data_IF_528415897316
#
_entry.id   IF_528415897316
#
_cell.length_a   1.000
_cell.length_b   1.000
_cell.length_c   1.000
_cell.angle_alpha   90.00
_cell.angle_beta   90.00
_cell.angle_gamma   90.00
#
_symmetry.space_group_name_H-M   'P 1'
#
loop_
_entity.id
_entity.type
_entity.pdbx_description
1 polymer ?
#
# COMPACT_ATOMS: atom_id res chain seq x y z
N UNK A 1 1.10 -30.12 -22.56
CA UNK A 1 0.51 -28.35 -22.64
C UNK A 1 0.35 -27.93 -21.20
N UNK A 2 0.95 -27.44 -20.33
CA UNK A 2 1.16 -26.72 -19.06
C UNK A 2 0.67 -25.54 -18.97
N UNK A 3 -0.58 -25.25 -18.58
CA UNK A 3 -0.66 -23.90 -18.36
C UNK A 3 -0.66 -23.13 -17.18
N UNK A 4 0.53 -21.88 -17.44
CA UNK A 4 1.23 -20.94 -16.29
C UNK A 4 -0.32 -20.21 -16.49
N UNK A 5 0.15 -20.14 -14.72
CA UNK A 5 -1.08 -18.60 -14.69
C UNK A 5 -0.54 -17.50 -14.73
N UNK A 6 -1.44 -16.66 -15.27
CA UNK A 6 -1.09 -15.48 -16.29
C UNK A 6 -0.07 -14.88 -14.78
N UNK A 7 1.06 -13.82 -15.23
CA UNK A 7 1.50 -13.25 -13.58
C UNK A 7 0.98 -12.29 -13.50
N UNK A 8 1.09 -12.03 -12.46
CA UNK A 8 0.28 -10.70 -11.56
C UNK A 8 0.95 -9.70 -12.32
N UNK A 9 0.23 -8.43 -12.00
CA UNK A 9 0.49 -7.10 -12.39
C UNK A 9 1.14 -6.21 -11.64
N UNK A 10 0.37 -6.96 -10.09
CA UNK A 10 0.99 -6.25 -9.13
C UNK A 10 2.51 -7.14 -8.51
N UNK A 11 3.17 -6.51 -8.50
CA UNK A 11 4.83 -7.05 -7.87
C UNK A 11 5.62 -6.50 -6.95
N UNK A 12 4.74 -5.62 -6.20
CA UNK A 12 5.53 -5.21 -4.65
C UNK A 12 4.77 -4.03 -3.89
N UNK A 13 4.69 -3.35 -2.83
CA UNK A 13 4.29 -2.05 -2.19
C UNK A 13 5.53 -2.13 -1.57
N UNK A 14 5.88 -0.32 -1.46
CA UNK A 14 6.68 0.22 -0.46
C UNK A 14 6.27 0.58 0.38
N UNK A 15 6.02 0.66 1.68
CA UNK A 15 5.22 1.44 2.33
C UNK A 15 6.24 2.64 2.96
N UNK A 16 7.47 2.94 2.39
CA UNK A 16 8.45 3.97 3.12
C UNK A 16 8.02 4.38 4.48
N UNK A 17 8.56 3.03 5.53
CA UNK A 17 7.90 3.46 6.96
C UNK A 17 9.04 4.26 7.49
N UNK A 18 10.01 4.21 7.39
CA UNK A 18 11.35 5.06 8.01
C UNK A 18 10.81 6.74 7.90
N UNK A 19 9.96 6.56 6.12
CA UNK A 19 10.28 8.12 6.11
C UNK A 19 9.07 9.20 6.50
N UNK A 20 7.92 7.90 6.37
CA UNK A 20 6.41 8.46 6.86
C UNK A 20 6.42 8.68 8.37
N UNK A 21 6.96 7.60 8.74
CA UNK A 21 7.18 7.51 10.69
C UNK A 21 7.95 8.98 10.75
N UNK A 22 9.02 9.06 10.23
CA UNK A 22 9.62 10.59 10.88
C UNK A 22 9.09 11.65 10.21
N UNK A 23 8.39 11.93 9.35
CA UNK A 23 6.98 13.03 8.78
C UNK A 23 5.57 12.83 9.76
N UNK A 24 5.60 11.86 10.38
CA UNK A 24 4.22 11.43 11.46
C UNK A 24 4.26 11.67 12.95
N UNK A 25 5.82 11.71 13.59
CA UNK A 25 5.97 12.20 14.66
C UNK A 25 6.13 10.57 15.23
N UNK A 26 6.40 9.45 15.10
CA UNK A 26 5.74 8.10 15.17
C UNK A 26 7.11 7.09 14.95
N UNK A 27 8.16 7.49 14.73
CA UNK A 27 9.28 6.72 14.65
C UNK A 27 10.16 6.22 15.91
N UNK A 28 9.69 6.76 17.26
CA UNK A 28 9.84 6.40 18.30
C UNK A 28 9.21 4.90 18.62
N UNK A 29 8.29 4.73 18.16
CA UNK A 29 6.85 3.47 18.00
C UNK A 29 7.77 2.53 16.74
N UNK A 30 8.06 2.66 16.13
CA UNK A 30 8.65 2.04 15.11
C UNK A 30 9.59 2.58 14.01
N UNK A 31 10.64 1.63 13.62
CA UNK A 31 11.05 2.39 12.02
C UNK A 31 10.71 1.02 10.61
N UNK A 32 10.12 0.02 11.19
CA UNK A 32 9.54 -0.98 10.23
C UNK A 32 8.61 -1.02 9.92
N UNK A 33 7.92 -0.93 11.02
CA UNK A 33 6.20 -0.83 10.57
C UNK A 33 5.64 0.23 10.16
N UNK A 34 4.76 0.72 8.91
CA UNK A 34 3.98 2.15 9.59
C UNK A 34 3.14 2.04 10.09
N UNK A 35 3.31 3.79 11.34
CA UNK A 35 3.01 3.83 11.72
C UNK A 35 2.46 5.45 11.62
N UNK A 36 1.07 5.89 11.08
CA UNK A 36 0.55 7.14 10.63
C UNK A 36 -0.20 7.72 11.57
N UNK A 37 -0.30 8.97 11.76
CA UNK A 37 -1.56 10.10 12.20
C UNK A 37 -2.72 10.32 10.98
N UNK A 38 -3.71 10.28 11.51
CA UNK A 38 -4.44 10.16 10.56
C UNK A 38 -4.33 11.70 10.50
N UNK A 39 -5.27 12.52 9.17
CA UNK A 39 -5.36 13.80 8.61
C UNK A 39 -4.41 14.11 8.18
N UNK A 40 -3.46 13.06 8.18
CA UNK A 40 -1.85 13.96 7.30
C UNK A 40 -1.37 12.68 5.99
N UNK A 41 -1.15 13.34 5.30
CA UNK A 41 -0.96 12.26 4.00
C UNK A 41 0.13 11.26 4.52
N UNK A 42 0.79 10.46 4.14
CA UNK A 42 1.74 9.38 3.77
C UNK A 42 2.27 8.81 2.11
N UNK A 43 3.24 8.52 1.84
CA UNK A 43 3.85 8.01 0.61
C UNK A 43 3.77 6.34 0.96
N UNK A 44 3.06 5.96 -0.53
CA UNK A 44 3.42 4.71 -0.94
C UNK A 44 3.70 4.65 -2.41
N UNK A 45 4.52 3.47 -2.63
CA UNK A 45 5.06 3.29 -3.64
C UNK A 45 4.31 1.65 -3.75
N UNK A 46 3.53 1.74 -4.95
CA UNK A 46 3.19 0.27 -5.83
C UNK A 46 4.02 0.08 -6.92
N UNK A 47 4.71 -1.21 -6.96
CA UNK A 47 5.33 -1.67 -8.18
C UNK A 47 4.67 -2.65 -9.28
N UNK A 48 4.29 -2.37 -10.49
CA UNK A 48 3.69 -2.43 -11.46
C UNK A 48 4.62 -2.92 -12.44
N UNK A 49 3.92 -4.33 -13.21
CA UNK A 49 4.66 -5.49 -14.34
C UNK A 49 4.52 -4.55 -15.43
N UNK A 50 3.76 -3.28 -15.44
CA UNK A 50 3.75 -2.88 -17.19
C UNK A 50 3.53 -1.40 -16.83
N UNK A 51 3.47 -0.41 -17.95
CA UNK A 51 3.47 1.62 -17.37
C UNK A 51 1.92 1.18 -17.12
N UNK A 52 1.38 2.24 -15.80
CA UNK A 52 0.33 2.38 -15.49
C UNK A 52 -0.32 3.43 -16.05
N UNK A 53 -1.50 3.54 -16.83
CA UNK A 53 -1.53 4.69 -17.94
C UNK A 53 -3.34 4.72 -17.23
N UNK A 54 -2.96 6.06 -16.44
CA UNK A 54 -4.18 6.43 -15.44
C UNK A 54 -5.79 6.78 -16.13
N UNK A 55 -5.58 6.63 -17.59
CA UNK A 55 -7.15 7.33 -18.66
C UNK A 55 -7.54 5.34 -18.61
N UNK A 56 -6.60 4.14 -18.34
CA UNK A 56 -7.21 3.29 -19.35
C UNK A 56 -7.32 1.96 -18.12
N UNK A 57 -6.64 2.24 -16.94
CA UNK A 57 -6.43 1.81 -15.84
C UNK A 57 -7.33 2.24 -14.60
N UNK A 58 -8.05 1.50 -13.79
CA UNK A 58 -8.67 1.96 -12.23
C UNK A 58 -7.57 1.44 -11.45
N UNK A 59 -7.27 2.26 -10.36
CA UNK A 59 -6.71 1.91 -9.23
C UNK A 59 -7.49 2.23 -8.15
N UNK A 60 -7.69 1.45 -7.17
CA UNK A 60 -8.60 1.40 -5.97
C UNK A 60 -7.42 0.67 -5.19
N UNK A 61 -7.50 1.58 -3.80
CA UNK A 61 -7.22 1.32 -2.65
C UNK A 61 -8.39 1.16 -1.64
N UNK A 62 -8.22 0.17 -0.90
CA UNK A 62 -9.11 -0.03 0.45
C UNK A 62 -8.31 -0.83 1.76
N UNK A 63 -8.91 0.47 2.25
CA UNK A 63 -8.49 0.34 4.16
C UNK A 63 -9.46 -0.28 4.66
N UNK A 64 -9.61 -1.53 5.58
CA UNK A 64 -10.36 -2.06 6.51
C UNK A 64 -9.74 -1.84 7.70
N UNK A 65 -10.55 -2.10 9.01
CA UNK A 65 -10.41 -2.01 9.96
C UNK A 65 -11.41 -2.45 11.26
N UNK A 66 -11.50 -2.88 12.03
CA UNK A 66 -12.71 -3.55 13.11
C UNK A 66 -12.71 -5.05 12.46
N UNK A 67 -14.00 -5.74 13.68
CA UNK A 67 -14.51 -6.87 12.96
C UNK A 67 -15.82 -6.88 12.34
N UNK A 68 -16.05 -7.52 11.26
CA UNK A 68 -17.19 -7.57 10.85
C UNK A 68 -18.16 -8.65 11.12
N UNK A 69 -19.08 -7.90 12.59
CA UNK A 69 -20.29 -8.26 13.35
C UNK A 69 -21.00 -7.33 14.19
N UNK A 70 -21.68 -5.97 13.61
CA UNK A 70 -22.86 -6.05 14.79
C UNK A 70 -24.00 -5.99 13.44
N UNK A 71 -25.06 -6.86 13.13
CA UNK A 71 -25.84 -6.99 12.69
C UNK A 71 -27.13 -6.38 13.08
#
# INVERSE_FOLDING_TARGET
MTYSAPESVFKGVDLHPKNNNFLHHTSEISVDQLIVRRGQPFKLTLNVAQPFGPKLHQLHITAKTGWAYFK
#
